data_IF_194742362950
#
_entry.id   IF_194742362950
#
_cell.length_a   1.000
_cell.length_b   1.000
_cell.length_c   1.000
_cell.angle_alpha   90.00
_cell.angle_beta   90.00
_cell.angle_gamma   90.00
#
_symmetry.space_group_name_H-M   'P 1'
#
loop_
_entity.id
_entity.type
_entity.pdbx_description
1 polymer ?
#
# COMPACT_ATOMS: atom_id res chain seq x y z
N UNK A 1 23.71 11.61 3.92
CA UNK A 1 23.34 11.05 5.13
C UNK A 1 22.47 10.06 4.85
N UNK A 2 22.22 8.64 5.28
CA UNK A 2 20.86 7.98 4.44
C UNK A 2 20.54 7.84 5.49
N UNK A 3 19.13 8.22 5.77
CA UNK A 3 18.29 8.57 6.90
C UNK A 3 17.02 6.79 6.61
N UNK A 4 16.60 6.48 7.47
CA UNK A 4 16.23 5.15 7.68
C UNK A 4 13.99 5.68 7.96
N UNK A 5 13.06 5.73 7.36
CA UNK A 5 11.87 5.79 7.06
C UNK A 5 11.19 5.47 8.77
N UNK A 6 10.85 5.74 9.92
CA UNK A 6 10.64 5.76 11.30
C UNK A 6 9.52 4.23 11.14
N UNK A 7 8.66 4.24 10.12
CA UNK A 7 7.42 3.75 9.78
C UNK A 7 8.10 2.46 9.01
N UNK A 8 7.95 2.02 7.95
CA UNK A 8 8.70 1.11 7.06
C UNK A 8 10.11 0.69 6.95
N UNK A 9 11.01 2.20 7.22
CA UNK A 9 12.46 1.28 7.26
C UNK A 9 13.30 1.06 6.14
N UNK A 10 12.42 2.26 5.36
CA UNK A 10 12.77 2.15 4.10
C UNK A 10 14.20 3.01 3.81
N UNK A 11 15.28 3.06 3.13
CA UNK A 11 16.82 3.97 3.15
C UNK A 11 15.65 5.45 2.24
N UNK A 12 15.81 6.06 2.71
CA UNK A 12 15.60 7.80 2.78
C UNK A 12 16.89 8.15 2.08
N UNK A 13 17.08 9.68 0.96
CA UNK A 13 17.77 10.11 0.90
C UNK A 13 17.40 11.69 1.32
N UNK A 14 17.81 12.41 2.00
CA UNK A 14 17.74 13.89 2.47
C UNK A 14 16.71 14.66 1.04
N UNK A 15 16.77 14.11 0.19
CA UNK A 15 15.83 14.78 -1.01
C UNK A 15 14.45 13.64 -1.01
N UNK A 16 14.50 12.56 -1.10
CA UNK A 16 13.48 11.66 -1.49
C UNK A 16 12.50 10.85 -0.79
N UNK A 17 11.84 11.22 0.25
CA UNK A 17 11.28 10.67 0.99
C UNK A 17 10.66 9.39 0.42
N UNK A 18 9.77 8.63 1.37
CA UNK A 18 8.98 7.75 0.83
C UNK A 18 7.68 8.20 1.20
N UNK A 19 7.28 9.64 1.13
CA UNK A 19 5.94 10.69 0.15
C UNK A 19 6.51 10.64 -1.34
N UNK A 20 7.41 11.06 -1.49
CA UNK A 20 7.96 11.50 -2.86
C UNK A 20 7.96 10.75 -3.73
N UNK A 21 8.02 9.67 -3.38
CA UNK A 21 8.40 8.38 -4.06
C UNK A 21 6.85 7.55 -4.03
N UNK A 22 5.81 7.95 -3.14
CA UNK A 22 4.63 7.52 -2.95
C UNK A 22 3.61 8.39 -4.33
N UNK A 23 3.65 9.21 -4.45
CA UNK A 23 3.10 10.16 -5.21
C UNK A 23 3.69 10.25 -6.50
N UNK A 24 4.50 9.87 -6.55
CA UNK A 24 4.65 9.34 -8.07
C UNK A 24 4.29 8.20 -8.83
N UNK A 25 3.83 7.26 -8.20
CA UNK A 25 3.34 5.75 -8.25
C UNK A 25 1.84 6.08 -8.90
N UNK A 26 1.08 6.69 -8.13
CA UNK A 26 -0.48 7.28 -8.65
C UNK A 26 -0.45 7.78 -9.81
N UNK A 27 0.44 8.99 -10.06
CA UNK A 27 0.54 9.24 -11.10
C UNK A 27 1.22 8.76 -12.81
N UNK A 28 1.48 7.82 -12.66
CA UNK A 28 2.23 6.62 -13.31
C UNK A 28 1.07 5.39 -13.61
N UNK A 29 0.44 5.30 -12.69
CA UNK A 29 -0.70 4.44 -12.66
C UNK A 29 -1.58 5.15 -13.08
N UNK A 30 -2.26 6.58 -13.00
CA UNK A 30 -3.57 7.25 -13.96
C UNK A 30 -2.75 7.44 -15.35
N UNK A 31 -1.58 7.53 -15.32
CA UNK A 31 -1.79 7.81 -17.02
C UNK A 31 -0.96 7.19 -18.09
N UNK A 32 -0.75 5.60 -17.57
CA UNK A 32 -0.77 4.46 -18.44
C UNK A 32 -1.43 3.48 -17.74
N UNK A 33 -2.41 2.67 -18.62
CA UNK A 33 -3.24 1.13 -18.08
C UNK A 33 -2.20 0.60 -17.83
N UNK A 34 -0.77 0.11 -18.16
CA UNK A 34 -0.13 -1.04 -17.70
C UNK A 34 0.31 -0.86 -16.41
N UNK A 35 0.25 0.03 -15.67
CA UNK A 35 0.61 0.38 -14.48
C UNK A 35 -0.41 0.56 -13.56
N UNK A 36 -1.80 0.64 -13.98
CA UNK A 36 -2.73 0.89 -13.62
C UNK A 36 -3.67 -0.27 -12.68
N UNK A 37 -2.64 -1.36 -13.07
CA UNK A 37 -3.48 -2.52 -12.42
C UNK A 37 -3.04 -2.73 -11.52
N UNK A 38 -2.08 -2.23 -10.92
CA UNK A 38 -1.31 -3.00 -9.50
C UNK A 38 -1.69 -1.40 -8.70
N UNK A 39 -2.61 -0.77 -8.67
CA UNK A 39 -2.66 0.68 -7.74
C UNK A 39 -2.95 0.39 -6.53
N UNK A 40 -4.40 -0.58 -6.62
CA UNK A 40 -4.77 -1.41 -5.34
C UNK A 40 -3.45 -1.42 -4.33
N UNK A 41 -2.68 -2.21 -4.68
CA UNK A 41 -1.60 -2.78 -4.44
C UNK A 41 -0.47 -1.70 -3.35
N UNK A 42 -0.87 -1.20 -4.28
CA UNK A 42 -0.02 0.35 -4.47
C UNK A 42 0.12 0.79 -2.72
N UNK A 43 -1.09 1.30 -3.47
CA UNK A 43 -1.92 2.33 -2.12
C UNK A 43 -1.91 1.40 -0.82
N UNK A 44 -2.79 0.37 -1.38
CA UNK A 44 -2.83 -0.15 0.48
C UNK A 44 -1.29 -0.53 1.31
N UNK A 45 -0.11 -1.77 0.32
CA UNK A 45 1.26 -1.56 0.87
C UNK A 45 1.51 -0.29 1.76
N UNK A 46 1.50 0.77 0.93
CA UNK A 46 2.47 2.30 1.11
C UNK A 46 1.56 2.60 2.61
N UNK A 47 -0.06 2.58 2.69
CA UNK A 47 -0.72 3.17 3.89
C UNK A 47 -0.84 2.03 5.10
N UNK A 48 -0.20 0.72 4.89
CA UNK A 48 -0.18 -0.30 5.99
C UNK A 48 0.91 -0.18 6.57
N UNK A 49 2.44 -0.14 5.58
CA UNK A 49 3.24 0.00 6.20
C UNK A 49 3.67 1.34 7.19
N UNK A 50 3.07 2.38 6.45
CA UNK A 50 3.31 3.70 6.92
C UNK A 50 1.96 3.77 8.63
N UNK A 51 1.09 2.95 8.51
CA UNK A 51 0.32 3.10 9.72
C UNK A 51 -0.87 4.01 9.27
N UNK A 52 -1.02 4.17 8.31
CA UNK A 52 -1.49 5.11 7.98
C UNK A 52 -3.36 4.41 8.17
N UNK A 53 -4.09 3.37 8.11
CA UNK A 53 -5.29 2.80 8.10
C UNK A 53 -5.77 3.21 9.36
N UNK A 54 -6.66 3.50 9.89
CA UNK A 54 -7.56 2.66 11.15
C UNK A 54 -6.81 1.20 11.49
N UNK A 55 -7.18 0.98 12.98
CA UNK A 55 -7.58 -0.35 13.07
C UNK A 55 -8.55 -1.05 12.57
N UNK A 56 -9.48 -0.75 12.34
CA UNK A 56 -10.66 -1.43 11.52
C UNK A 56 -10.56 -1.11 10.01
N UNK A 57 -9.84 -0.40 9.65
CA UNK A 57 -9.50 -0.26 8.09
C UNK A 57 -8.45 -0.86 7.46
N UNK A 58 -7.80 -1.23 8.40
CA UNK A 58 -6.49 -2.61 8.38
C UNK A 58 -6.37 -3.44 8.17
N UNK A 59 -7.65 -4.13 9.12
CA UNK A 59 -8.22 -5.66 8.93
C UNK A 59 -9.03 -5.67 7.98
N UNK A 60 -9.84 -4.56 7.49
CA UNK A 60 -10.65 -4.53 6.09
C UNK A 60 -9.54 -4.71 5.09
N UNK A 61 -8.68 -4.08 4.76
CA UNK A 61 -7.96 -4.09 3.55
C UNK A 61 -6.97 -5.20 3.90
N UNK A 62 -6.45 -5.98 5.02
CA UNK A 62 -5.73 -7.27 4.79
C UNK A 62 -6.38 -8.09 4.27
N UNK A 63 -7.74 -8.46 4.51
CA UNK A 63 -8.75 -9.32 3.76
C UNK A 63 -9.11 -9.06 2.17
N UNK A 64 -9.14 -7.58 1.65
CA UNK A 64 -9.10 -7.26 0.42
C UNK A 64 -7.66 -7.50 -0.21
N UNK A 65 -6.61 -7.32 0.26
CA UNK A 65 -5.39 -7.66 0.09
C UNK A 65 -5.02 -9.41 -0.25
N UNK A 66 -5.37 -9.93 0.90
CA UNK A 66 -5.59 -11.26 0.70
C UNK A 66 -6.40 -11.66 -0.73
N UNK A 67 -7.54 -11.69 -1.01
CA UNK A 67 -8.17 -11.36 -1.75
C UNK A 67 -8.08 -11.47 -3.44
N UNK A 68 -7.11 -10.19 -3.48
CA UNK A 68 -6.62 -9.74 -4.68
C UNK A 68 -5.68 -10.80 -4.92
N UNK A 69 -4.66 -11.32 -4.30
CA UNK A 69 -3.26 -12.18 -4.23
C UNK A 69 -3.53 -13.44 -4.31
N UNK A 70 -4.61 -13.78 -3.95
CA UNK A 70 -4.58 -15.56 -3.80
C UNK A 70 -6.23 -15.86 -4.50
N UNK A 71 -6.92 -14.85 -4.32
CA UNK A 71 -8.19 -15.53 -5.27
C UNK A 71 -8.18 -14.68 -6.60
N UNK A 72 -7.46 -13.84 -7.14
CA UNK A 72 -6.93 -13.62 -8.49
C UNK A 72 -8.55 -12.14 -8.55
N UNK A 73 -8.99 -12.50 -8.19
CA UNK A 73 -10.08 -11.42 -7.77
C UNK A 73 -9.87 -9.93 -8.57
N UNK A 74 -10.40 -9.18 -10.24
CA UNK A 74 -9.46 -8.44 -10.77
C UNK A 74 -9.57 -7.01 -9.31
N UNK A 75 -8.81 -6.20 -9.63
CA UNK A 75 -7.98 -4.76 -9.23
C UNK A 75 -10.01 -3.76 -9.85
N UNK A 76 -10.34 -3.97 -10.68
CA UNK A 76 -12.17 -3.38 -10.97
C UNK A 76 -12.77 -3.72 -10.53
N UNK A 77 -12.89 -5.04 -9.87
CA UNK A 77 -14.02 -5.91 -9.48
C UNK A 77 -13.99 -5.12 -7.92
N UNK A 78 -12.57 -5.29 -7.26
CA UNK A 78 -12.50 -4.83 -5.55
C UNK A 78 -12.66 -3.22 -5.79
N UNK A 79 -12.42 -2.48 -6.63
CA UNK A 79 -12.79 -1.02 -7.12
C UNK A 79 -14.58 -1.04 -6.70
N UNK A 80 -15.56 -2.00 -6.99
CA UNK A 80 -16.37 -1.98 -7.40
C UNK A 80 -17.18 -2.45 -5.97
N UNK A 81 -16.48 -3.59 -5.09
CA UNK A 81 -16.85 -3.74 -3.90
C UNK A 81 -16.24 -2.81 -3.12
N UNK A 82 -15.26 -2.03 -2.73
CA UNK A 82 -15.05 -1.00 -2.31
C UNK A 82 -15.99 0.08 -2.26
N UNK A 83 -16.39 0.69 -3.80
CA UNK A 83 -17.13 1.61 -3.86
C UNK A 83 -18.72 1.51 -2.99
N UNK A 84 -19.21 -0.30 -2.86
CA UNK A 84 -20.33 -0.26 -2.34
C UNK A 84 -20.35 -0.53 -0.96
N UNK A 85 -18.64 -0.78 -0.50
CA UNK A 85 -18.90 -1.12 0.88
C UNK A 85 -18.02 0.02 1.48
N UNK A 86 -17.24 1.01 1.39
CA UNK A 86 -16.90 2.64 1.72
C UNK A 86 -18.07 3.73 1.78
N UNK A 87 -19.05 3.74 0.90
CA UNK A 87 -20.05 5.12 1.08
C UNK A 87 -20.04 4.92 2.68
N UNK A 88 -20.22 6.23 2.76
CA UNK A 88 -20.14 7.34 4.26
C UNK A 88 -20.88 7.15 5.24
N UNK A 89 -21.79 6.94 4.45
CA UNK A 89 -23.55 6.60 4.71
C UNK A 89 -23.32 4.97 5.25
N UNK A 90 -22.43 4.20 5.29
CA UNK A 90 -22.83 2.90 5.46
C UNK A 90 -21.81 2.50 6.55
N UNK A 91 -20.95 2.72 6.49
CA UNK A 91 -19.90 3.06 7.60
C UNK A 91 -19.56 3.82 8.98
N UNK A 92 -19.93 3.19 10.05
CA UNK A 92 -19.27 4.02 11.69
C UNK A 92 -17.92 4.13 11.58
N UNK A 93 -17.13 3.66 10.59
CA UNK A 93 -15.81 3.51 10.94
C UNK A 93 -14.53 4.20 9.80
N UNK A 94 -13.89 4.97 10.16
CA UNK A 94 -12.42 6.04 9.42
C UNK A 94 -11.43 5.28 8.52
N UNK A 95 -11.25 4.97 7.36
CA UNK A 95 -10.51 4.90 6.86
C UNK A 95 -8.90 4.96 7.33
N UNK A 96 -8.89 6.38 7.44
CA UNK A 96 -7.65 6.45 7.66
C UNK A 96 -7.34 6.70 9.29
N UNK A 97 -6.10 6.53 10.33
CA UNK A 97 -5.84 6.64 11.54
C UNK A 97 -6.31 7.79 12.01
N UNK A 98 -6.50 7.83 13.15
CA UNK A 98 -6.66 9.48 13.91
C UNK A 98 -5.97 9.49 15.18
N UNK A 99 -5.31 10.78 14.76
CA UNK A 99 -4.22 10.51 16.10
C UNK A 99 -4.53 10.55 17.47
N UNK A 100 -5.77 10.08 17.88
CA UNK A 100 -5.70 9.28 19.56
C UNK A 100 -5.97 7.89 19.39
N UNK A 101 -5.37 7.17 18.54
CA UNK A 101 -5.53 5.90 18.15
C UNK A 101 -4.00 5.35 18.76
N UNK A 102 -3.96 4.42 18.94
CA UNK A 102 -2.72 3.50 19.66
C UNK A 102 -2.05 3.25 18.18
N UNK A 103 -0.59 3.82 18.17
CA UNK A 103 0.42 3.09 17.55
C UNK A 103 0.85 1.82 17.65
N UNK A 104 1.12 1.07 15.96
CA UNK A 104 0.92 -0.14 15.97
C UNK A 104 2.09 -0.48 16.06
N UNK A 105 2.80 -1.64 16.76
CA UNK A 105 3.99 -2.47 16.58
C UNK A 105 4.71 -2.01 15.75
N UNK A 106 6.21 -2.03 15.54
CA UNK A 106 6.56 -1.97 14.66
C UNK A 106 7.28 -3.46 13.90
N UNK A 107 6.47 -3.48 13.18
CA UNK A 107 7.16 -4.32 11.84
C UNK A 107 8.56 -4.31 11.06
N UNK A 108 9.72 -5.05 10.68
CA UNK A 108 10.28 -4.94 10.04
C UNK A 108 10.14 -5.57 8.63
N UNK A 109 9.71 -4.73 7.89
CA UNK A 109 9.47 -5.19 6.68
C UNK A 109 10.78 -5.13 5.88
N UNK A 110 10.34 -6.61 4.78
CA UNK A 110 11.59 -7.30 4.05
C UNK A 110 11.36 -6.46 2.84
N UNK A 111 10.63 -5.47 2.14
CA UNK A 111 10.06 -4.98 0.93
C UNK A 111 9.65 -3.41 1.39
N UNK A 112 10.39 -3.01 1.17
CA UNK A 112 9.64 -1.30 1.20
C UNK A 112 9.38 -0.46 -0.19
N UNK A 113 8.97 0.70 0.38
CA UNK A 113 9.03 1.42 -0.85
C UNK A 113 10.09 2.01 -2.11
N UNK A 114 10.93 1.93 -1.29
CA UNK A 114 12.83 2.23 -1.65
C UNK A 114 12.61 0.96 -2.79
N UNK A 115 12.40 -0.25 -2.33
CA UNK A 115 12.85 -1.27 -2.72
C UNK A 115 11.99 -1.42 -4.21
N UNK A 116 10.82 -0.89 -4.63
CA UNK A 116 9.87 -0.64 -5.58
C UNK A 116 10.37 0.47 -6.53
N UNK A 117 10.24 1.83 -5.73
CA UNK A 117 11.10 2.75 -6.71
C UNK A 117 12.03 3.04 -7.87
N UNK A 118 12.98 1.81 -7.79
CA UNK A 118 13.99 2.08 -9.01
C UNK A 118 13.72 1.25 -9.77
N UNK A 119 12.53 0.36 -9.80
CA UNK A 119 11.73 -0.26 -10.80
C UNK A 119 10.28 0.68 -11.93
N UNK A 120 10.22 1.35 -11.43
CA UNK A 120 8.85 2.52 -11.99
C UNK A 120 9.28 2.73 -13.24
N UNK A 121 10.05 2.85 -13.94
CA UNK A 121 10.23 3.43 -15.50
C UNK A 121 10.00 2.28 -16.36
N UNK A 122 9.84 1.14 -15.95
CA UNK A 122 9.36 -0.13 -16.95
C UNK A 122 8.20 -0.59 -15.76
N UNK A 123 7.34 -0.80 -16.79
CA UNK A 123 5.35 -1.17 -16.84
C UNK A 123 5.80 -2.68 -16.06
N UNK A 124 6.50 -3.36 -16.63
CA UNK A 124 6.46 -4.87 -16.41
C UNK A 124 7.02 -5.34 -15.00
N UNK A 125 8.66 -4.97 -14.62
CA UNK A 125 9.14 -4.60 -13.85
C UNK A 125 8.54 -4.18 -12.37
N UNK A 126 7.92 -2.74 -12.39
CA UNK A 126 7.59 -2.19 -11.74
C UNK A 126 6.05 -3.25 -11.05
N UNK A 127 5.40 -3.63 -11.67
CA UNK A 127 3.76 -4.80 -11.47
C UNK A 127 4.37 -5.72 -11.26
N UNK A 128 5.32 -6.05 -11.22
CA UNK A 128 6.09 -7.15 -10.69
C UNK A 128 6.54 -7.19 -9.20
N UNK A 129 7.27 -5.98 -8.72
CA UNK A 129 7.95 -5.31 -7.46
C UNK A 129 6.55 -5.19 -6.48
N UNK A 130 5.56 -4.21 -7.12
CA UNK A 130 4.57 -4.18 -6.43
C UNK A 130 3.71 -5.21 -5.71
N UNK A 131 3.92 -6.21 -7.25
CA UNK A 131 2.84 -8.10 -6.39
C UNK A 131 3.55 -8.06 -4.76
N UNK A 132 5.31 -8.34 -5.82
CA UNK A 132 6.13 -8.90 -4.32
C UNK A 132 6.23 -8.26 -3.25
N UNK A 133 5.75 -6.69 -3.20
CA UNK A 133 5.88 -5.67 -2.12
C UNK A 133 4.39 -6.36 -1.26
N UNK A 134 3.32 -6.92 -2.37
CA UNK A 134 2.16 -6.75 -1.83
C UNK A 134 2.02 -7.99 -0.94
N UNK A 135 2.94 -8.89 -1.40
CA UNK A 135 2.84 -10.60 -0.46
C UNK A 135 3.63 -10.11 0.39
N UNK A 136 4.87 -9.71 0.56
CA UNK A 136 5.22 -9.89 1.35
C UNK A 136 4.89 -8.64 2.63
N UNK A 137 4.37 -7.63 2.43
CA UNK A 137 3.56 -7.01 3.76
C UNK A 137 2.48 -7.62 4.16
N UNK A 138 1.70 -8.83 3.13
CA UNK A 138 0.57 -9.47 3.65
C UNK A 138 1.01 -10.77 5.30
N UNK A 139 2.41 -10.95 4.57
CA UNK A 139 2.70 -12.36 4.82
C UNK A 139 3.46 -11.93 6.65
N UNK A 140 4.03 -10.66 6.31
CA UNK A 140 4.45 -10.12 7.42
C UNK A 140 3.72 -9.08 8.64
N UNK A 141 2.53 -8.47 8.22
CA UNK A 141 1.41 -8.65 9.14
C UNK A 141 0.58 -9.44 9.77
N UNK A 142 0.24 -10.78 9.36
CA UNK A 142 0.37 -11.92 9.68
C UNK A 142 0.44 -12.45 11.40
N UNK A 143 1.80 -11.68 11.82
CA UNK A 143 2.24 -12.16 12.71
C UNK A 143 2.40 -11.64 14.38
#
# INVERSE_FOLDING_TARGET
MSEICSFCGAATDVDLTCQDRFDEFPALEFTNPAYGKVHLLTVSCFMIQHQRYSDPALIWMQEKLSDVLEKGVSPGEIRVQMSSDVDQGKRDWKIERQPDERKLPHINWSITIADVYPHKDDPVSYCAWVERWARATLEELSY
#
